data_IF_890936365210
#
_entry.id   IF_890936365210
#
_cell.length_a   1.000
_cell.length_b   1.000
_cell.length_c   1.000
_cell.angle_alpha   90.00
_cell.angle_beta   90.00
_cell.angle_gamma   90.00
#
_symmetry.space_group_name_H-M   'P 1'
#
loop_
_entity.id
_entity.type
_entity.pdbx_description
1 polymer ?
#
# COMPACT_ATOMS: atom_id res chain seq x y z
N UNK A 1 24.49 -0.63 21.71
CA UNK A 1 23.10 -0.25 20.80
C UNK A 1 22.26 0.78 21.21
N UNK A 2 22.04 0.92 22.51
CA UNK A 2 20.84 2.18 23.06
C UNK A 2 21.36 3.55 22.75
N UNK A 3 23.18 3.70 22.86
CA UNK A 3 23.29 5.24 22.23
C UNK A 3 23.49 5.37 20.98
N UNK A 4 23.66 4.70 20.08
CA UNK A 4 23.24 4.66 18.91
C UNK A 4 21.95 4.68 17.99
N UNK A 5 20.85 4.27 18.71
CA UNK A 5 19.21 4.87 18.41
C UNK A 5 18.99 5.77 19.13
N UNK A 6 19.70 5.72 19.87
CA UNK A 6 19.50 7.10 20.66
C UNK A 6 19.75 8.50 19.89
N UNK A 7 21.22 8.30 19.34
CA UNK A 7 21.69 9.66 18.76
C UNK A 7 20.98 9.31 17.02
N UNK A 8 20.07 8.31 16.87
CA UNK A 8 19.76 8.45 15.54
C UNK A 8 18.13 8.83 15.14
N UNK A 9 17.79 8.86 16.81
CA UNK A 9 16.14 9.26 16.67
C UNK A 9 14.99 7.68 16.51
N UNK A 10 15.54 6.53 16.85
CA UNK A 10 15.24 5.39 15.88
C UNK A 10 14.54 4.50 17.94
N UNK A 11 14.07 3.31 17.37
CA UNK A 11 13.51 2.25 18.57
C UNK A 11 15.01 1.21 18.25
N UNK A 12 15.07 0.82 19.14
CA UNK A 12 16.87 -0.19 19.32
C UNK A 12 16.07 -1.42 18.41
N UNK A 13 14.94 -1.82 18.54
CA UNK A 13 14.08 -2.70 17.92
C UNK A 13 14.04 -2.40 16.16
N UNK A 14 13.88 -1.19 15.79
CA UNK A 14 14.44 -0.99 14.37
C UNK A 14 16.07 -1.16 14.09
N UNK A 15 16.39 -0.52 14.56
CA UNK A 15 18.35 -0.34 15.02
C UNK A 15 18.74 -2.17 14.59
N UNK A 16 18.32 -3.08 15.58
CA UNK A 16 18.60 -4.21 15.73
C UNK A 16 17.74 -5.58 14.42
N UNK A 17 16.56 -5.05 13.62
CA UNK A 17 16.06 -5.66 12.67
C UNK A 17 17.08 -4.98 11.21
N UNK A 18 17.68 -3.81 10.97
CA UNK A 18 18.37 -3.13 10.17
C UNK A 18 19.53 -4.20 9.78
N UNK A 19 20.27 -3.82 11.18
CA UNK A 19 21.29 -4.58 11.18
C UNK A 19 21.51 -6.15 11.00
N UNK A 20 20.37 -6.74 11.50
CA UNK A 20 19.95 -8.66 11.23
C UNK A 20 19.88 -8.02 9.74
N UNK A 21 19.00 -7.63 8.65
CA UNK A 21 18.87 -7.38 7.40
C UNK A 21 17.11 -8.01 7.15
N UNK A 22 16.90 -8.12 8.74
CA UNK A 22 15.39 -8.26 8.75
C UNK A 22 13.99 -7.24 8.65
N UNK A 23 14.67 -6.07 8.20
CA UNK A 23 13.86 -4.81 8.29
C UNK A 23 12.96 -4.91 6.80
N UNK A 24 11.57 -5.14 6.60
CA UNK A 24 11.22 -5.06 5.50
C UNK A 24 11.19 -3.56 4.68
N UNK A 25 12.18 -3.65 3.12
CA UNK A 25 12.72 -2.65 2.51
C UNK A 25 11.24 -2.03 2.10
N UNK A 26 10.95 -0.39 2.26
CA UNK A 26 10.33 0.44 1.61
C UNK A 26 9.60 -0.26 -0.74
N UNK A 27 9.08 -0.42 -0.38
CA UNK A 27 8.96 -0.62 -2.07
C UNK A 27 8.91 0.07 -2.85
N UNK A 28 9.20 0.11 -3.61
CA UNK A 28 9.43 1.53 -5.12
C UNK A 28 8.26 1.57 -5.31
N UNK A 29 7.83 2.88 -5.60
CA UNK A 29 6.66 3.29 -6.35
C UNK A 29 6.30 2.60 -7.23
N UNK A 30 5.62 1.67 -8.07
CA UNK A 30 5.21 0.86 -9.31
C UNK A 30 4.06 1.82 -9.92
N UNK A 31 4.35 2.98 -11.19
CA UNK A 31 3.73 3.58 -11.85
C UNK A 31 3.42 2.46 -12.86
N UNK A 32 3.63 1.57 -13.56
CA UNK A 32 2.89 0.34 -14.11
C UNK A 32 1.39 0.12 -13.70
N UNK A 33 1.38 -0.14 -12.70
CA UNK A 33 0.45 -1.25 -11.60
C UNK A 33 -1.01 0.32 -11.89
N UNK A 34 -0.15 1.21 -11.65
CA UNK A 34 -1.25 2.79 -11.90
C UNK A 34 -2.09 2.30 -13.51
N UNK A 35 -1.69 2.10 -14.31
CA UNK A 35 -2.00 2.35 -15.58
C UNK A 35 -3.59 1.62 -15.67
N UNK A 36 -2.98 0.31 -14.95
CA UNK A 36 -4.42 -0.76 -15.15
C UNK A 36 -5.61 -0.17 -13.85
N UNK A 37 -5.10 0.17 -13.33
CA UNK A 37 -6.35 0.76 -12.44
C UNK A 37 -7.12 1.91 -12.01
N UNK A 38 -5.93 2.75 -12.61
CA UNK A 38 -6.67 4.66 -12.81
C UNK A 38 -7.59 4.35 -14.16
N UNK A 39 -8.08 3.80 -14.89
CA UNK A 39 -9.03 3.98 -15.91
C UNK A 39 -10.04 2.69 -14.62
N UNK A 40 -10.23 2.08 -14.22
CA UNK A 40 -11.23 1.28 -13.13
C UNK A 40 -11.95 2.56 -12.04
N UNK A 41 -10.74 3.00 -11.36
CA UNK A 41 -10.91 3.82 -10.50
C UNK A 41 -12.18 5.05 -11.22
N UNK A 42 -11.59 5.83 -12.19
CA UNK A 42 -12.34 6.86 -13.10
C UNK A 42 -13.83 6.40 -13.45
N UNK A 43 -13.82 5.53 -13.35
CA UNK A 43 -14.85 4.70 -14.00
C UNK A 43 -15.87 4.42 -12.90
N UNK A 44 -16.14 4.56 -11.84
CA UNK A 44 -16.21 4.38 -10.51
C UNK A 44 -16.77 5.20 -10.16
N UNK A 45 -15.83 6.47 -9.93
CA UNK A 45 -16.08 7.52 -9.29
C UNK A 45 -16.95 8.52 -10.54
N UNK A 46 -16.34 8.32 -11.71
CA UNK A 46 -17.96 9.11 -12.75
C UNK A 46 -19.19 8.78 -12.46
N UNK A 47 -19.59 7.32 -12.28
CA UNK A 47 -20.73 6.81 -11.84
C UNK A 47 -21.11 6.68 -10.84
N UNK A 48 -20.64 7.21 -9.33
CA UNK A 48 -20.93 7.34 -8.15
C UNK A 48 -20.35 8.88 -7.43
N UNK A 49 -20.36 9.70 -7.80
CA UNK A 49 -19.93 10.97 -7.73
C UNK A 49 -19.82 11.37 -6.20
N UNK A 50 -20.82 10.85 -5.16
CA UNK A 50 -20.50 11.13 -4.02
C UNK A 50 -20.11 10.03 -3.02
N UNK A 51 -19.10 9.11 -3.79
CA UNK A 51 -18.34 8.21 -2.94
C UNK A 51 -17.00 8.62 -2.48
N UNK A 52 -16.88 8.78 -1.68
CA UNK A 52 -14.99 8.43 -1.08
C UNK A 52 -14.37 7.28 -1.73
N UNK A 53 -13.41 7.54 -1.36
CA UNK A 53 -11.78 6.58 -1.62
C UNK A 53 -12.47 5.32 -1.38
N UNK A 54 -12.86 5.44 0.49
CA UNK A 54 -12.84 4.10 0.96
C UNK A 54 -14.25 2.98 0.27
N UNK A 55 -15.24 3.75 -0.33
CA UNK A 55 -16.28 2.65 -0.95
C UNK A 55 -15.82 2.67 -2.22
N UNK A 56 -15.14 3.57 -3.16
CA UNK A 56 -14.67 2.69 -4.50
C UNK A 56 -13.68 1.98 -4.26
N UNK A 57 -12.43 1.88 -3.82
CA UNK A 57 -12.21 1.05 -2.89
C UNK A 57 -12.48 -0.51 -2.73
N UNK A 58 -13.14 -0.34 -1.48
CA UNK A 58 -14.42 -1.50 -1.62
C UNK A 58 -15.44 -2.36 -3.19
N UNK A 59 -15.65 -1.58 -3.88
CA UNK A 59 -16.17 -1.51 -5.09
C UNK A 59 -15.48 -2.52 -5.70
N UNK A 60 -14.43 -1.49 -6.14
CA UNK A 60 -12.79 -2.01 -6.92
C UNK A 60 -12.20 -3.35 -6.64
N UNK A 61 -12.43 -3.54 -5.53
CA UNK A 61 -12.08 -4.79 -4.53
C UNK A 61 -12.45 -6.05 -4.65
N UNK A 62 -13.76 -5.61 -4.80
CA UNK A 62 -15.00 -6.64 -5.07
C UNK A 62 -15.09 -7.39 -6.42
N UNK A 63 -14.99 -6.25 -7.22
CA UNK A 63 -14.72 -6.18 -8.82
C UNK A 63 -13.60 -7.32 -9.11
N UNK A 64 -12.57 -6.97 -8.55
CA UNK A 64 -11.35 -7.58 -8.71
C UNK A 64 -11.16 -8.83 -8.39
N UNK A 65 -11.68 -9.31 -6.92
CA UNK A 65 -12.25 -10.64 -6.53
C UNK A 65 -12.86 -11.42 -7.51
N UNK A 66 -13.79 -10.67 -7.70
CA UNK A 66 -14.62 -11.48 -9.22
C UNK A 66 -13.84 -11.64 -10.04
N UNK A 67 -13.25 -11.21 -10.65
CA UNK A 67 -12.39 -11.45 -11.76
C UNK A 67 -10.72 -12.36 -11.51
N UNK A 68 -10.59 -12.64 -10.32
CA UNK A 68 -9.82 -13.55 -10.04
C UNK A 68 -8.27 -12.85 -9.70
N UNK A 69 -8.50 -11.43 -9.19
CA UNK A 69 -7.40 -10.35 -9.50
C UNK A 69 -7.05 -9.92 -8.35
N UNK A 70 -5.94 -10.01 -7.45
CA UNK A 70 -5.88 -9.61 -6.24
C UNK A 70 -5.67 -8.01 -5.85
N UNK A 71 -6.93 -8.15 -4.64
CA UNK A 71 -7.12 -6.81 -4.23
C UNK A 71 -5.68 -5.57 -4.71
N UNK A 72 -6.52 -4.35 -4.64
CA UNK A 72 -5.61 -3.28 -4.57
C UNK A 72 -5.46 -2.78 -2.97
N UNK A 73 -3.85 -2.14 -2.51
CA UNK A 73 -4.01 -1.90 -1.38
C UNK A 73 -3.47 -3.03 -0.50
N UNK A 74 -3.53 -4.13 -0.69
CA UNK A 74 -3.56 -5.17 -0.06
C UNK A 74 -1.90 -5.16 1.20
N UNK A 75 -2.67 -4.57 1.81
CA UNK A 75 -1.32 -4.78 3.23
C UNK A 75 -0.55 -6.26 3.56
N UNK A 76 0.03 -6.85 2.69
CA UNK A 76 0.93 -7.84 2.49
C UNK A 76 2.28 -7.93 3.72
#
# INVERSE_FOLDING_TARGET
>A
MSVVAETLGVSRSNLHARVAGSAKPRRRYNKAQDAAVVPLITSLVAARPTYGYRRITAILNRQLRASGAAPVNHMA
#
